data_IF_523770557826
#
_entry.id   IF_523770557826
#
_cell.length_a   1.000
_cell.length_b   1.000
_cell.length_c   1.000
_cell.angle_alpha   90.00
_cell.angle_beta   90.00
_cell.angle_gamma   90.00
#
_symmetry.space_group_name_H-M   'P 1'
#
loop_
_entity.id
_entity.type
_entity.pdbx_description
1 polymer ?
#
# COMPACT_ATOMS: atom_id res chain seq x y z
N UNK A 1 -2.75 -13.03 12.90
CA UNK A 1 -2.48 -12.25 14.22
C UNK A 1 -2.10 -10.96 13.24
N UNK A 2 -1.75 -10.32 12.47
CA UNK A 2 -1.71 -9.14 11.90
C UNK A 2 -2.64 -8.37 12.09
N UNK A 3 -3.90 -8.92 11.93
CA UNK A 3 -5.19 -8.51 11.80
C UNK A 3 -5.79 -7.50 12.95
N UNK A 4 -5.12 -8.49 13.85
CA UNK A 4 -5.41 -7.82 15.66
C UNK A 4 -4.65 -6.65 15.80
N UNK A 5 -3.28 -6.80 14.89
CA UNK A 5 -2.77 -5.37 15.58
C UNK A 5 -2.86 -4.16 14.35
N UNK A 6 -3.82 -4.27 13.25
CA UNK A 6 -3.85 -3.27 12.87
C UNK A 6 -4.94 -2.85 13.19
N UNK A 7 -5.95 -3.44 13.77
CA UNK A 7 -7.49 -2.82 14.18
C UNK A 7 -7.03 -2.08 15.59
N UNK A 8 -6.08 -2.53 16.60
CA UNK A 8 -5.68 -1.57 17.81
C UNK A 8 -5.92 -0.13 17.85
N UNK A 9 -6.32 0.17 18.75
CA UNK A 9 -6.85 1.43 18.85
C UNK A 9 -5.42 2.25 18.62
N UNK A 10 -4.56 1.97 19.22
CA UNK A 10 -3.27 2.79 18.93
C UNK A 10 -2.84 2.78 17.84
N UNK A 11 -2.26 1.97 16.96
CA UNK A 11 -2.29 1.81 15.39
C UNK A 11 -3.17 2.49 14.74
N UNK A 12 -4.47 2.85 15.13
CA UNK A 12 -5.37 3.61 14.31
C UNK A 12 -5.02 4.85 14.35
N UNK A 13 -4.54 5.65 15.97
CA UNK A 13 -4.01 6.77 16.06
C UNK A 13 -2.76 6.97 15.84
N UNK A 14 -1.94 6.55 15.47
CA UNK A 14 -0.61 6.47 15.44
C UNK A 14 -0.22 6.92 13.51
N UNK A 15 -0.84 5.77 12.89
CA UNK A 15 -1.14 6.12 11.64
C UNK A 15 -2.08 6.89 10.63
N UNK A 16 -1.87 7.72 9.91
CA UNK A 16 -2.52 8.65 9.44
C UNK A 16 -3.44 7.92 8.01
N UNK A 17 -2.74 6.73 7.38
CA UNK A 17 -3.29 6.49 6.28
C UNK A 17 -2.74 5.00 6.42
N UNK A 18 -3.36 3.90 6.14
CA UNK A 18 -3.78 2.55 6.40
C UNK A 18 -4.57 2.02 5.19
N UNK A 19 -3.93 0.80 4.63
CA UNK A 19 -4.63 -0.10 4.09
C UNK A 19 -3.65 -1.36 3.93
N UNK A 20 -4.92 -2.47 3.34
CA UNK A 20 -4.46 -4.24 3.82
C UNK A 20 -4.82 -4.58 2.45
N UNK A 21 -4.09 -5.51 2.34
CA UNK A 21 -3.91 -6.10 0.86
C UNK A 21 -4.06 -7.93 1.09
N UNK A 22 -5.38 -8.28 0.75
CA UNK A 22 -4.78 -10.15 0.80
C UNK A 22 -4.23 -10.30 -0.40
N UNK A 23 -3.48 -11.16 -1.11
CA UNK A 23 -3.09 -11.66 -2.06
C UNK A 23 -2.91 -12.79 -2.24
N UNK A 24 -4.76 -12.91 -2.50
CA UNK A 24 -4.85 -14.42 -2.60
C UNK A 24 -4.55 -15.20 -3.43
N UNK A 25 -4.64 -14.98 -4.69
CA UNK A 25 -4.29 -15.68 -5.95
C UNK A 25 -3.40 -15.71 -7.24
N UNK A 26 -2.97 -14.10 -7.78
CA UNK A 26 -1.83 -13.74 -8.35
C UNK A 26 -1.36 -12.46 -7.76
N UNK A 27 0.03 -12.47 -7.77
CA UNK A 27 1.18 -11.09 -7.35
C UNK A 27 0.87 -10.50 -8.37
N UNK A 28 -0.16 -9.31 -8.46
CA UNK A 28 0.00 -8.07 -9.41
C UNK A 28 0.14 -7.16 -8.71
N UNK A 29 1.28 -6.41 -9.01
CA UNK A 29 1.74 -4.83 -8.79
C UNK A 29 0.53 -3.92 -8.91
N UNK A 30 0.33 -4.33 -10.08
CA UNK A 30 -0.92 -2.86 -10.69
C UNK A 30 -2.29 -3.25 -9.66
N UNK A 31 -2.87 -4.31 -9.47
CA UNK A 31 -4.23 -4.90 -8.56
C UNK A 31 -3.58 -4.35 -6.89
N UNK A 32 -2.37 -4.62 -6.38
CA UNK A 32 -1.76 -4.39 -5.14
C UNK A 32 -1.75 -3.15 -5.22
N UNK A 33 -1.16 -2.48 -5.82
CA UNK A 33 -0.90 -0.92 -5.94
C UNK A 33 -2.21 -0.14 -5.98
N UNK A 34 -3.62 -0.42 -6.67
CA UNK A 34 -4.80 0.25 -6.83
C UNK A 34 -5.73 -0.05 -5.97
N UNK A 35 -5.21 -1.25 -5.24
CA UNK A 35 -6.05 -1.63 -3.56
C UNK A 35 -5.46 -0.58 -2.55
N UNK A 36 -4.22 -0.96 -2.30
CA UNK A 36 -3.45 0.30 -1.67
C UNK A 36 -4.32 1.58 -1.99
N UNK A 37 -3.69 2.45 -3.00
CA UNK A 37 -4.09 3.73 -3.30
C UNK A 37 -5.81 4.02 -2.83
N UNK A 38 -6.93 3.07 -3.33
CA UNK A 38 -8.39 3.22 -2.83
C UNK A 38 -8.26 3.33 -1.67
N UNK A 39 -7.89 2.45 -0.44
CA UNK A 39 -7.64 2.49 0.60
C UNK A 39 -7.45 3.79 1.06
N UNK A 40 -5.86 3.81 0.59
CA UNK A 40 -5.71 5.67 1.35
C UNK A 40 -5.93 6.84 1.09
N UNK A 41 -6.64 7.26 -0.56
CA UNK A 41 -6.61 8.01 -1.03
C UNK A 41 -8.57 8.07 -0.36
N UNK A 42 -9.19 7.09 -0.30
CA UNK A 42 -10.37 6.71 -0.07
C UNK A 42 -11.43 7.07 -0.94
N UNK A 43 -11.00 6.94 -2.41
CA UNK A 43 -11.11 7.29 -4.01
C UNK A 43 -11.03 6.06 -4.85
N UNK A 44 -12.04 5.87 -5.18
CA UNK A 44 -11.87 4.89 -6.19
C UNK A 44 -11.68 5.96 -7.67
N UNK A 45 -10.26 5.80 -8.36
CA UNK A 45 -9.68 6.15 -9.57
C UNK A 45 -9.27 5.10 -10.29
N UNK A 46 -9.58 5.12 -11.32
CA UNK A 46 -8.87 4.67 -12.41
C UNK A 46 -7.54 5.03 -13.04
N UNK A 47 -6.15 3.82 -13.31
CA UNK A 47 -5.28 5.00 -13.91
C UNK A 47 -4.92 3.76 -15.19
N UNK A 48 -4.57 4.96 -16.21
CA UNK A 48 -4.52 4.44 -17.65
C UNK A 48 -3.06 3.25 -16.90
N UNK A 49 -2.50 3.69 -16.48
CA UNK A 49 -0.74 2.66 -16.50
C UNK A 49 -0.38 2.81 -15.28
N UNK A 50 0.34 1.58 -14.52
CA UNK A 50 1.08 1.55 -13.54
C UNK A 50 1.95 2.62 -12.77
N UNK A 51 2.47 3.09 -13.90
CA UNK A 51 3.41 4.92 -13.61
C UNK A 51 2.51 5.62 -12.79
N UNK A 52 1.04 5.92 -13.48
CA UNK A 52 0.35 7.06 -12.67
C UNK A 52 -0.05 6.85 -11.81
N UNK A 53 -0.62 5.25 -11.50
CA UNK A 53 -0.73 5.06 -10.31
C UNK A 53 0.41 5.11 -9.22
N UNK A 54 1.35 5.10 -9.39
CA UNK A 54 2.57 5.06 -8.61
C UNK A 54 2.66 5.96 -8.14
N UNK A 55 2.59 7.12 -9.05
CA UNK A 55 2.95 8.20 -9.06
C UNK A 55 1.67 9.05 -8.04
N UNK A 56 0.98 8.71 -8.21
CA UNK A 56 -0.50 9.09 -7.08
C UNK A 56 -0.38 8.59 -6.34
N UNK A 57 -0.38 7.27 -5.85
CA UNK A 57 0.47 6.80 -4.57
C UNK A 57 1.63 7.45 -3.49
N UNK A 58 2.26 7.89 -4.37
CA UNK A 58 3.77 8.53 -3.85
C UNK A 58 2.88 9.94 -3.51
N UNK A 59 2.12 10.41 -3.75
CA UNK A 59 1.87 11.88 -3.91
C UNK A 59 0.85 11.65 -2.53
N UNK A 60 0.06 10.38 -2.31
CA UNK A 60 -1.04 10.60 -1.44
C UNK A 60 -0.28 10.32 -0.30
N UNK A 61 0.88 9.48 -0.21
CA UNK A 61 1.85 9.31 0.81
C UNK A 61 2.76 10.09 1.60
N UNK A 62 3.22 10.73 0.38
CA UNK A 62 4.06 12.13 0.42
C UNK A 62 3.91 12.23 2.10
N UNK A 63 4.65 12.90 3.13
CA UNK A 63 5.07 13.04 4.59
C UNK A 63 4.07 12.85 5.28
N UNK A 64 3.32 11.96 5.06
CA UNK A 64 2.73 10.82 5.90
C UNK A 64 2.96 9.60 6.75
N UNK A 65 2.85 9.74 7.67
CA UNK A 65 2.85 8.04 8.53
C UNK A 65 1.29 6.97 7.92
N UNK A 66 1.95 6.60 7.46
CA UNK A 66 1.34 4.74 6.99
C UNK A 66 1.37 3.64 7.33
N UNK A 67 0.76 3.12 7.33
CA UNK A 67 1.00 1.59 7.72
C UNK A 67 0.33 0.67 6.23
N UNK A 68 0.89 0.14 5.94
CA UNK A 68 0.33 -1.02 4.55
C UNK A 68 0.96 -2.45 5.07
N UNK A 69 0.12 -3.30 4.76
CA UNK A 69 -0.14 -4.75 5.28
C UNK A 69 -0.72 -5.47 3.91
N UNK A 70 0.38 -5.80 3.78
CA UNK A 70 -0.01 -7.35 2.63
C UNK A 70 0.06 -8.51 3.08
N UNK A 71 -1.08 -9.24 3.37
CA UNK A 71 -1.35 -10.77 3.49
C UNK A 71 -1.30 -11.61 2.62
N UNK A 72 -0.50 -12.55 2.64
CA UNK A 72 -0.68 -13.63 2.24
C UNK A 72 0.23 -13.72 0.44
N UNK A 73 1.35 -12.72 1.07
CA UNK A 73 2.42 -12.59 -0.04
C UNK A 73 2.88 -13.97 -0.65
N UNK A 74 3.49 -13.87 -1.68
CA UNK A 74 4.54 -15.25 -2.30
C UNK A 74 5.10 -14.90 -3.53
N UNK A 75 5.16 -13.64 -3.90
CA UNK A 75 6.03 -13.52 -4.93
C UNK A 75 7.96 -13.92 -4.44
N UNK A 76 8.12 -14.57 -5.22
CA UNK A 76 9.52 -14.94 -4.83
C UNK A 76 10.90 -13.78 -5.11
N UNK A 77 10.03 -12.97 -6.84
CA UNK A 77 10.90 -12.18 -7.37
C UNK A 77 10.97 -10.35 -6.64
N UNK A 78 12.33 -10.35 -6.43
CA UNK A 78 13.32 -9.18 -5.89
C UNK A 78 12.62 -7.98 -6.71
N UNK A 79 12.61 -7.68 -7.89
CA UNK A 79 12.45 -6.98 -8.59
C UNK A 79 11.50 -6.41 -8.41
N UNK A 80 10.38 -7.25 -8.65
CA UNK A 80 8.63 -6.94 -8.47
C UNK A 80 8.30 -6.63 -6.97
N UNK A 81 9.02 -6.59 -6.21
CA UNK A 81 9.28 -6.17 -4.88
C UNK A 81 9.82 -4.70 -4.35
N UNK A 82 10.80 -4.68 -5.28
CA UNK A 82 11.49 -2.97 -5.43
C UNK A 82 10.49 -2.15 -6.26
N UNK A 83 9.91 -2.50 -7.05
CA UNK A 83 8.69 -1.55 -7.85
C UNK A 83 7.92 -1.49 -7.12
N UNK A 84 7.27 -2.46 -6.61
CA UNK A 84 6.04 -2.18 -5.59
C UNK A 84 6.18 -1.15 -4.34
N UNK A 85 7.43 -1.32 -3.58
CA UNK A 85 8.15 -0.30 -2.78
C UNK A 85 8.29 1.03 -3.16
N UNK A 86 8.40 0.59 -4.20
CA UNK A 86 9.23 2.35 -5.18
C UNK A 86 8.22 3.77 -4.79
N UNK A 87 7.00 3.65 -4.42
CA UNK A 87 6.39 4.97 -4.21
C UNK A 87 6.26 5.19 -2.69
N UNK A 88 6.22 3.91 -2.12
CA UNK A 88 6.49 4.05 -0.31
C UNK A 88 7.53 4.68 0.05
N UNK A 89 8.86 5.18 -0.30
CA UNK A 89 9.82 5.28 -0.03
C UNK A 89 9.36 7.21 0.19
N UNK A 90 8.69 7.94 -0.47
CA UNK A 90 7.85 9.02 -0.05
C UNK A 90 7.91 9.53 1.37
N UNK A 91 7.04 9.05 2.11
CA UNK A 91 6.10 8.29 3.44
C UNK A 91 7.57 9.26 4.29
N UNK A 92 6.94 9.95 5.39
CA UNK A 92 8.00 10.22 6.44
C UNK A 92 8.53 9.00 7.33
N UNK A 93 9.73 9.07 7.83
CA UNK A 93 10.41 8.41 8.66
C UNK A 93 9.26 8.29 9.99
N UNK A 94 8.93 6.57 9.83
CA UNK A 94 8.01 6.27 11.00
C UNK A 94 9.36 5.86 12.16
#
# INVERSE_FOLDING_TARGET
LAKLLYDEKEVKNHFELRAWVCVSDEFSIANISRVIYQSVAGEKKEFEDLNLLQEALKEKLQNKLFLIVLDDVWSESYSHWEKLVGPFLAGSPG
#
